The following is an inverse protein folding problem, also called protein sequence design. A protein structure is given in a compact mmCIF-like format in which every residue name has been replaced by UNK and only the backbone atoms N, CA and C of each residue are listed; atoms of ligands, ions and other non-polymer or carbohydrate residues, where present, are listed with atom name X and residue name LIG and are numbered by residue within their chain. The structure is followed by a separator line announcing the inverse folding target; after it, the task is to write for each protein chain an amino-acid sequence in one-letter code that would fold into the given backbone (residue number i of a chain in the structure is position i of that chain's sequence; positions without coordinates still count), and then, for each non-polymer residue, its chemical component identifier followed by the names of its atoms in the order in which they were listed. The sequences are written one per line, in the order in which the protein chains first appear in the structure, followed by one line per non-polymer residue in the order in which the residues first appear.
data_IF_505935698502
#
_entry.id   IF_505935698502
#
_cell.length_a   1.000
_cell.length_b   1.000
_cell.length_c   1.000
_cell.angle_alpha   90.00
_cell.angle_beta   90.00
_cell.angle_gamma   90.00
#
_symmetry.space_group_name_H-M   'P 1'
#
loop_
_entity.id
_entity.type
_entity.pdbx_description
1 polymer ?
#
# COMPACT_ATOMS: atom_id res chain seq x y z
N UNK A 1 9.68 -34.41 25.60
CA UNK A 1 8.51 -33.03 24.98
C UNK A 1 8.56 -32.13 23.94
N UNK A 2 9.00 -32.13 23.12
CA UNK A 2 9.21 -31.64 22.13
C UNK A 2 8.43 -32.11 20.72
N UNK A 3 7.49 -32.63 20.50
CA UNK A 3 6.81 -33.78 19.30
C UNK A 3 5.14 -33.09 19.14
N UNK A 4 4.88 -31.47 18.97
CA UNK A 4 3.73 -30.87 18.21
C UNK A 4 3.81 -29.69 17.74
N UNK A 5 4.80 -30.27 16.17
CA UNK A 5 4.97 -29.25 15.51
C UNK A 5 4.53 -29.72 13.79
N UNK A 6 4.50 -30.87 14.01
CA UNK A 6 3.96 -31.61 12.31
C UNK A 6 2.46 -31.57 12.50
N UNK A 7 1.36 -30.84 12.14
CA UNK A 7 -0.04 -31.16 11.75
C UNK A 7 -0.69 -30.46 11.48
N UNK A 8 -0.45 -29.32 10.66
CA UNK A 8 -1.15 -28.20 9.41
C UNK A 8 -1.38 -29.50 8.49
N UNK A 9 -1.78 -31.04 8.65
CA UNK A 9 -2.29 -31.64 7.19
C UNK A 9 -3.97 -31.57 7.14
N UNK A 10 -3.81 -30.94 5.99
CA UNK A 10 -4.18 -30.69 4.42
C UNK A 10 -6.45 -30.88 5.28
N UNK A 11 -6.80 -30.00 5.58
CA UNK A 11 -8.38 -30.10 5.59
C UNK A 11 -8.30 -30.00 3.89
N UNK A 12 -8.50 -30.56 3.32
CA UNK A 12 -9.06 -30.69 1.88
C UNK A 12 -10.83 -30.71 1.99
N UNK A 13 -11.01 -29.59 2.17
CA UNK A 13 -12.32 -29.44 1.80
C UNK A 13 -12.47 -29.35 0.42
N UNK A 14 -13.44 -29.70 -0.03
CA UNK A 14 -13.54 -29.26 -1.86
C UNK A 14 -14.25 -27.93 -1.80
N UNK A 15 -13.12 -27.30 -2.30
CA UNK A 15 -12.87 -25.82 -2.40
C UNK A 15 -12.45 -26.00 -3.51
N UNK A 16 -13.14 -25.19 -4.77
CA UNK A 16 -12.31 -24.83 -5.77
C UNK A 16 -11.36 -23.46 -5.35
N UNK A 17 -10.18 -23.96 -5.45
CA UNK A 17 -8.90 -23.00 -5.20
C UNK A 17 -7.96 -22.55 -6.05
N UNK A 18 -8.08 -21.16 -6.56
CA UNK A 18 -7.12 -20.89 -7.51
C UNK A 18 -5.86 -20.08 -6.73
N UNK A 19 -4.71 -20.20 -7.06
CA UNK A 19 -3.46 -20.24 -6.58
C UNK A 19 -2.61 -19.93 -7.93
N UNK A 20 -2.27 -18.35 -7.49
CA UNK A 20 -1.16 -17.70 -8.98
C UNK A 20 0.17 -16.77 -8.36
N UNK A 21 0.61 -16.49 -8.63
CA UNK A 21 2.12 -15.28 -8.82
C UNK A 21 1.95 -13.77 -9.85
N UNK A 22 1.91 -12.96 -9.25
CA UNK A 22 1.62 -11.56 -10.17
C UNK A 22 2.64 -10.67 -9.46
N UNK A 23 3.90 -9.67 -9.89
CA UNK A 23 3.96 -8.33 -9.18
C UNK A 23 4.54 -8.59 -8.07
N UNK A 24 5.12 -9.71 -7.75
CA UNK A 24 6.12 -9.77 -6.09
C UNK A 24 5.04 -10.85 -5.00
N UNK A 25 3.91 -11.07 -5.78
CA UNK A 25 2.30 -11.08 -4.30
C UNK A 25 2.04 -13.12 -5.27
N UNK A 26 1.92 -13.25 -4.38
CA UNK A 26 0.96 -15.32 -4.44
C UNK A 26 -0.25 -14.75 -3.86
N UNK A 27 -0.84 -15.19 -4.42
CA UNK A 27 -2.38 -15.19 -4.19
C UNK A 27 -2.99 -16.24 -4.46
N UNK A 28 -4.26 -16.42 -3.32
CA UNK A 28 -4.99 -17.14 -3.33
C UNK A 28 -6.46 -16.91 -3.28
N UNK A 29 -7.29 -17.60 -3.58
CA UNK A 29 -9.13 -17.72 -3.14
C UNK A 29 -9.65 -18.72 -3.19
N UNK A 30 -10.47 -18.87 -2.25
CA UNK A 30 -11.38 -20.21 -1.94
C UNK A 30 -12.88 -19.63 -1.64
N UNK A 31 -13.95 -20.78 -1.86
CA UNK A 31 -15.24 -20.75 -1.50
C UNK A 31 -15.32 -21.49 -0.74
N UNK A 32 -15.76 -21.07 0.43
CA UNK A 32 -16.60 -22.40 1.91
C UNK A 32 -17.97 -22.23 1.75
N UNK A 33 -19.13 -22.95 2.26
CA UNK A 33 -20.07 -22.72 2.25
C UNK A 33 -20.82 -21.04 2.88
N UNK A 34 -20.28 -20.30 2.98
CA UNK A 34 -20.83 -19.31 4.02
C UNK A 34 -20.13 -17.65 3.19
N UNK A 35 -18.73 -17.94 2.92
CA UNK A 35 -17.74 -17.28 2.90
C UNK A 35 -16.67 -17.06 1.10
N UNK A 36 -16.67 -15.97 1.52
CA UNK A 36 -15.42 -15.78 -0.06
C UNK A 36 -14.34 -15.44 0.72
N UNK A 37 -13.30 -16.64 1.01
CA UNK A 37 -11.84 -15.86 1.38
C UNK A 37 -10.98 -16.02 -0.02
N UNK A 38 -10.29 -14.46 0.20
CA UNK A 38 -9.03 -14.13 -0.26
C UNK A 38 -7.88 -13.94 0.51
N UNK A 39 -6.41 -14.47 -0.16
CA UNK A 39 -4.96 -14.48 0.39
C UNK A 39 -4.52 -13.85 -0.04
N UNK A 40 -3.43 -12.84 0.14
CA UNK A 40 -2.54 -12.21 -0.29
C UNK A 40 -1.17 -12.52 0.39
N UNK A 41 0.26 -12.92 0.16
CA UNK A 41 1.22 -13.04 0.30
C UNK A 41 2.55 -12.49 -0.30
N UNK A 42 3.29 -11.69 0.42
CA UNK A 42 4.70 -11.21 -0.16
C UNK A 42 5.75 -11.41 0.82
N UNK A 43 7.09 -11.98 0.35
CA UNK A 43 8.17 -11.68 0.75
C UNK A 43 8.30 -10.24 0.26
N UNK A 44 8.79 -9.41 -0.94
CA UNK A 44 8.89 -8.11 -1.20
C UNK A 44 8.58 -6.98 -0.26
N UNK A 45 9.74 -6.66 0.87
CA UNK A 45 8.93 -5.43 1.30
C UNK A 45 8.90 -4.26 0.84
N UNK A 46 8.73 -3.70 -0.49
CA UNK A 46 8.64 -2.83 -1.45
C UNK A 46 7.17 -3.06 -1.33
N UNK A 47 6.16 -3.99 -1.51
CA UNK A 47 4.96 -4.50 -1.54
C UNK A 47 4.13 -4.64 -0.38
N UNK A 48 5.08 -4.98 0.84
CA UNK A 48 4.37 -5.25 2.01
C UNK A 48 4.06 -3.93 2.42
N UNK A 49 5.27 -2.71 2.47
CA UNK A 49 5.05 -1.36 2.60
C UNK A 49 3.28 -0.74 2.14
N UNK A 50 3.60 -1.00 0.68
CA UNK A 50 2.81 -0.50 -0.32
C UNK A 50 1.25 -0.80 0.71
N UNK A 51 1.06 -2.36 0.98
CA UNK A 51 0.15 -2.96 1.55
C UNK A 51 -0.53 -2.18 2.55
N UNK A 52 0.59 -2.06 3.73
CA UNK A 52 0.77 -1.50 5.39
C UNK A 52 -0.09 -0.09 5.01
N UNK A 53 0.94 0.75 3.68
CA UNK A 53 0.14 1.79 4.18
C UNK A 53 -0.55 2.58 3.09
N UNK A 54 -0.54 2.22 2.29
CA UNK A 54 -1.53 2.25 1.32
C UNK A 54 -2.92 1.88 0.87
N UNK A 55 -3.23 0.53 1.47
CA UNK A 55 -4.11 0.10 1.98
C UNK A 55 -4.41 -1.41 0.82
N UNK A 56 -5.29 -2.56 0.81
CA UNK A 56 -5.23 -3.26 -0.02
C UNK A 56 -7.10 -2.66 -0.42
N UNK A 57 -7.06 -2.43 -2.00
CA UNK A 57 -8.45 -3.04 -2.24
C UNK A 57 -8.63 -4.65 -3.08
N UNK A 58 -9.30 -4.82 -2.35
CA UNK A 58 -10.03 -6.38 -2.90
C UNK A 58 -11.32 -5.90 -3.83
N UNK A 59 -11.64 -5.82 -4.68
CA UNK A 59 -12.62 -6.02 -5.74
C UNK A 59 -13.10 -7.64 -5.92
N UNK A 60 -14.97 -7.32 -5.98
CA UNK A 60 -15.58 -8.52 -6.21
C UNK A 60 -16.19 -8.25 -6.95
N UNK A 61 -16.33 -9.05 -8.54
CA UNK A 61 -17.27 -8.71 -9.65
C UNK A 61 -17.87 -10.31 -10.09
N UNK A 62 -19.11 -10.76 -9.40
CA UNK A 62 -19.75 -11.95 -9.22
C UNK A 62 -20.05 -12.07 -10.99
N UNK A 63 -20.27 -11.50 -11.55
CA UNK A 63 -20.35 -11.54 -13.01
C UNK A 63 -18.89 -11.76 -14.22
N UNK A 64 -18.13 -11.52 -13.79
CA UNK A 64 -16.57 -12.09 -13.80
C UNK A 64 -16.31 -10.95 -15.30
N UNK A 65 -17.20 -9.11 -15.21
CA UNK A 65 -16.45 -8.52 -16.26
C UNK A 65 -15.77 -7.47 -15.73
N UNK A 66 -15.19 -7.76 -14.73
CA UNK A 66 -14.39 -7.15 -13.44
C UNK A 66 -14.37 -5.85 -13.32
N UNK A 67 -15.92 -5.59 -12.88
CA UNK A 67 -16.01 -4.27 -12.35
C UNK A 67 -15.76 -3.73 -11.05
N UNK A 68 -15.51 -2.72 -10.58
CA UNK A 68 -14.86 -2.02 -9.72
C UNK A 68 -16.02 -2.05 -8.39
N UNK A 69 -17.37 -2.16 -8.94
CA UNK A 69 -18.52 -1.91 -7.87
C UNK A 69 -18.76 -2.50 -6.16
N UNK A 70 -18.22 -3.40 -5.90
CA UNK A 70 -18.00 -3.87 -4.55
C UNK A 70 -16.83 -4.08 -4.51
N UNK A 71 -16.32 -3.54 -3.29
CA UNK A 71 -14.89 -3.91 -2.67
C UNK A 71 -14.89 -3.95 -1.11
N UNK A 72 -13.93 -4.00 -0.88
CA UNK A 72 -13.02 -3.93 0.53
C UNK A 72 -12.02 -2.95 0.34
N UNK A 73 -11.76 -2.21 1.30
CA UNK A 73 -10.48 -1.58 1.42
C UNK A 73 -10.04 -1.86 3.12
N UNK A 74 -8.31 -2.26 3.14
CA UNK A 74 -8.09 -2.26 4.76
C UNK A 74 -6.29 -2.47 3.86
N UNK A 75 -5.76 -1.66 5.19
CA UNK A 75 -6.05 -0.41 5.93
C UNK A 75 -6.62 0.84 5.13
N UNK A 76 -7.25 1.48 6.22
CA UNK A 76 -7.89 2.87 5.75
C UNK A 76 -7.48 4.14 6.54
N UNK A 77 -7.21 5.40 6.37
CA UNK A 77 -6.40 6.32 6.88
C UNK A 77 -5.23 5.67 7.55
N UNK A 78 -4.33 4.71 7.06
CA UNK A 78 -3.42 4.26 7.22
C UNK A 78 -1.94 5.29 7.39
N UNK A 79 -1.32 6.04 8.95
CA UNK A 79 -0.48 6.54 9.23
C UNK A 79 0.89 6.66 8.00
N UNK A 80 1.01 7.43 7.15
CA UNK A 80 2.55 7.44 7.07
C UNK A 80 3.41 7.74 7.97
N UNK A 81 4.71 6.85 8.23
CA UNK A 81 5.84 7.70 9.21
C UNK A 81 6.06 9.05 8.85
N UNK A 82 6.50 9.80 9.82
CA UNK A 82 6.44 10.93 9.86
C UNK A 82 7.96 10.70 9.72
N UNK A 83 8.67 11.59 8.80
CA UNK A 83 10.11 11.51 8.78
C UNK A 83 10.39 12.56 10.00
N UNK A 84 11.62 11.99 10.91
CA UNK A 84 12.03 12.82 11.87
C UNK A 84 12.24 14.75 11.64
N UNK A 85 12.21 15.42 12.14
CA UNK A 85 12.39 16.47 12.01
C UNK A 85 13.46 16.90 11.48
N UNK A 86 14.17 18.38 11.06
CA UNK A 86 15.16 18.50 10.32
C UNK A 86 16.34 18.99 11.59
N UNK A 87 15.64 19.43 12.29
CA UNK A 87 16.49 19.87 13.68
C UNK A 87 16.83 19.34 14.46
N UNK A 88 16.34 17.56 14.92
CA UNK A 88 17.02 16.81 15.32
C UNK A 88 18.22 15.98 14.76
N UNK A 89 18.25 16.17 13.59
CA UNK A 89 19.52 15.47 12.93
C UNK A 89 20.81 16.12 13.73
N UNK A 90 20.95 17.12 14.12
CA UNK A 90 22.27 17.41 14.52
C UNK A 90 22.81 16.94 15.87
N UNK A 91 22.15 16.37 17.09
CA UNK A 91 22.48 16.06 18.22
C UNK A 91 22.95 14.52 18.45
N UNK A 92 22.57 13.54 17.66
CA UNK A 92 23.14 12.19 17.91
C UNK A 92 23.55 11.50 16.24
N UNK A 93 24.59 11.88 15.71
CA UNK A 93 25.22 11.70 14.56
C UNK A 93 26.10 9.99 14.18
N UNK A 94 26.42 9.68 15.57
CA UNK A 94 27.50 8.37 15.97
C UNK A 94 26.58 7.11 16.06
N UNK A 95 25.33 7.03 16.87
CA UNK A 95 24.47 5.61 16.76
C UNK A 95 23.37 5.90 15.91
N UNK A 96 23.74 7.04 14.41
CA UNK A 96 22.23 6.95 13.16
C UNK A 96 22.37 6.06 12.28
N UNK A 97 23.64 6.11 12.35
CA UNK A 97 23.95 4.89 10.51
C UNK A 97 24.00 3.81 10.56
N UNK A 98 23.68 2.95 11.70
CA UNK A 98 22.96 2.02 11.64
C UNK A 98 22.01 1.34 11.96
N UNK A 99 20.77 2.29 12.30
CA UNK A 99 19.40 2.23 12.53
C UNK A 99 18.48 2.80 11.58
N UNK A 100 19.50 3.56 10.51
CA UNK A 100 19.04 4.11 9.30
C UNK A 100 19.11 3.23 7.98
N UNK A 101 19.82 2.20 8.30
CA UNK A 101 20.10 1.33 7.26
C UNK A 101 18.91 0.14 7.24
N UNK A 102 18.32 -0.49 8.96
CA UNK A 102 17.39 -0.83 8.68
C UNK A 102 15.80 -0.35 8.27
N UNK A 103 15.40 -0.86 7.55
CA UNK A 103 13.93 -0.14 7.22
C UNK A 103 12.81 -0.48 8.17
N UNK A 104 11.67 0.23 7.97
CA UNK A 104 10.41 0.48 9.15
C UNK A 104 10.30 -1.24 9.60
N UNK A 105 10.14 -1.32 10.87
CA UNK A 105 10.09 -2.86 11.10
C UNK A 105 8.42 -3.29 11.09
N UNK A 106 8.25 -4.12 10.03
CA UNK A 106 6.89 -4.77 9.61
C UNK A 106 6.11 -4.83 10.74
N UNK A 107 6.92 -5.65 11.62
CA UNK A 107 5.66 -6.19 12.76
C UNK A 107 4.96 -5.27 13.16
N UNK A 108 6.07 -3.85 13.95
CA UNK A 108 5.30 -3.12 14.74
C UNK A 108 4.51 -1.93 13.49
N UNK A 109 4.96 -1.85 12.22
CA UNK A 109 3.88 -1.65 11.25
C UNK A 109 2.13 -1.63 11.52
N UNK A 110 2.64 -3.65 11.26
CA UNK A 110 1.23 -4.37 11.47
C UNK A 110 0.51 -4.01 12.43
N UNK A 111 1.11 -3.58 14.02
CA UNK A 111 0.50 -3.08 15.22
C UNK A 111 -0.39 -2.28 15.13
N UNK A 112 0.50 -1.19 14.46
CA UNK A 112 -0.31 0.10 14.40
C UNK A 112 -0.96 0.48 13.04
N UNK A 113 -1.53 -0.63 12.53
CA UNK A 113 -2.60 -0.57 11.26
C UNK A 113 -3.87 -0.09 12.24
N UNK A 114 -4.44 0.83 11.54
CA UNK A 114 -6.13 1.65 11.97
C UNK A 114 -6.87 0.21 11.80
N UNK A 115 -7.77 -0.06 13.09
CA UNK A 115 -8.97 -1.35 13.00
C UNK A 115 -10.08 -0.82 12.58
N UNK A 116 -9.59 0.12 10.96
CA UNK A 116 -11.43 0.36 10.67
C UNK A 116 -10.87 0.20 8.80
N UNK A 117 -11.66 -0.32 8.13
CA UNK A 117 -11.98 -0.79 6.57
C UNK A 117 -13.27 0.33 6.14
N UNK A 118 -13.19 0.20 4.48
CA UNK A 118 -14.11 0.44 3.81
C UNK A 118 -14.83 -0.60 2.95
N UNK A 119 -15.85 -0.54 3.22
CA UNK A 119 -16.77 -1.47 1.82
C UNK A 119 -17.69 -0.14 1.45
N UNK A 120 -17.45 -1.10 -0.22
CA UNK A 120 -18.39 -0.37 -1.16
C UNK A 120 -19.58 -1.67 -1.77
N UNK A 121 -20.29 -1.02 -1.97
CA UNK A 121 -21.00 -2.05 -2.53
C UNK A 121 -22.46 -1.24 -3.31
N UNK A 122 -22.09 -1.62 -4.21
CA UNK A 122 -22.66 -0.38 -5.78
C UNK A 122 -22.74 1.09 -5.44
N UNK A 123 -23.64 1.87 -4.71
CA UNK A 123 -23.55 3.23 -4.87
C UNK A 123 -23.17 3.32 -2.97
N UNK A 124 -23.73 2.17 -2.46
CA UNK A 124 -23.53 2.15 -0.95
C UNK A 124 -21.91 2.36 -0.59
N UNK A 125 -21.04 3.11 0.38
CA UNK A 125 -19.58 3.13 0.75
C UNK A 125 -19.94 3.54 2.68
N UNK A 126 -19.63 2.40 3.13
CA UNK A 126 -19.33 2.48 4.32
C UNK A 126 -18.20 2.05 5.34
N UNK A 127 -17.72 2.65 6.09
CA UNK A 127 -16.50 2.09 6.82
C UNK A 127 -17.01 1.51 8.01
N UNK A 128 -16.06 0.58 7.96
CA UNK A 128 -16.76 -0.76 9.66
C UNK A 128 -15.49 -0.63 10.76
N UNK A 129 -15.88 -1.23 11.58
CA UNK A 129 -14.20 -1.47 12.73
C UNK A 129 -14.06 -3.07 12.06
N UNK A 130 -13.01 -3.55 12.50
CA UNK A 130 -12.71 -5.03 12.10
C UNK A 130 -13.43 -5.52 13.20
N UNK A 131 -13.74 -5.23 14.91
CA UNK A 131 -13.94 -6.32 15.67
C UNK A 131 -15.44 -6.38 15.94
N UNK A 132 -15.88 -4.57 15.11
CA UNK A 132 -17.64 -4.82 15.70
C UNK A 132 -18.45 -4.81 14.77
N UNK A 133 -18.03 -5.08 13.30
CA UNK A 133 -18.94 -4.90 12.31
C UNK A 133 -19.79 -6.26 12.17
N UNK A 134 -20.84 -5.44 11.57
CA UNK A 134 -22.48 -6.45 11.33
C UNK A 134 -22.42 -7.28 10.33
N UNK A 135 -20.97 -7.31 9.00
CA UNK A 135 -21.13 -7.44 7.83
C UNK A 135 -20.72 -8.99 8.06
N UNK A 136 -19.98 -9.57 9.11
CA UNK A 136 -19.32 -10.70 8.87
C UNK A 136 -17.85 -10.99 8.22
N UNK A 137 -17.86 -9.53 8.04
CA UNK A 137 -16.37 -9.41 7.38
C UNK A 137 -14.97 -9.56 8.80
N UNK A 138 -13.51 -10.29 8.24
CA UNK A 138 -12.78 -10.43 8.61
C UNK A 138 -11.75 -10.11 8.05
N UNK A 139 -10.84 -9.14 8.31
CA UNK A 139 -9.26 -8.87 7.91
C UNK A 139 -8.18 -9.10 8.39
N UNK A 140 -7.28 -9.89 8.84
CA UNK A 140 -5.85 -10.28 9.07
C UNK A 140 -4.73 -10.04 8.31
N UNK A 141 -3.85 -8.92 9.03
CA UNK A 141 -2.20 -9.30 8.49
C UNK A 141 -1.65 -9.79 9.37
N UNK A 142 -0.88 -10.60 9.08
CA UNK A 142 0.22 -11.28 9.91
C UNK A 142 1.53 -11.37 9.31
N UNK A 143 2.63 -11.39 9.71
CA UNK A 143 3.97 -11.67 9.61
C UNK A 143 4.80 -13.46 10.01
N UNK A 144 5.12 -13.92 8.68
CA UNK A 144 5.76 -15.23 9.34
C UNK A 144 7.30 -14.60 9.52
N UNK A 145 8.06 -14.47 10.69
CA UNK A 145 9.17 -13.74 10.52
C UNK A 145 10.45 -14.68 10.57
N UNK A 146 10.14 -16.49 10.12
CA UNK A 146 11.07 -16.91 9.82
C UNK A 146 11.17 -17.13 8.17
N UNK A 147 10.11 -16.75 7.71
CA UNK A 147 9.97 -17.00 5.98
C UNK A 147 9.59 -15.24 5.65
N UNK A 148 9.94 -14.29 6.70
CA UNK A 148 10.17 -12.51 6.36
C UNK A 148 8.91 -12.71 5.10
N UNK A 149 7.54 -13.05 5.79
CA UNK A 149 6.08 -13.38 4.78
C UNK A 149 5.47 -12.39 5.03
N UNK A 150 4.71 -11.49 4.46
CA UNK A 150 3.71 -10.86 5.30
C UNK A 150 2.28 -11.44 4.71
N UNK A 151 1.21 -12.00 4.98
CA UNK A 151 0.24 -12.76 4.70
C UNK A 151 -1.05 -11.19 5.23
N UNK A 152 -1.61 -11.35 4.18
CA UNK A 152 -2.77 -10.78 4.18
C UNK A 152 -3.75 -12.06 4.04
N UNK A 153 -5.06 -12.09 4.62
CA UNK A 153 -6.54 -12.47 5.01
C UNK A 153 -7.51 -11.42 4.85
N UNK A 154 -8.66 -11.73 3.79
CA UNK A 154 -9.93 -11.44 3.84
C UNK A 154 -10.96 -12.60 4.01
N UNK A 155 -11.90 -12.78 4.58
CA UNK A 155 -12.91 -13.14 4.65
C UNK A 155 -14.10 -12.28 4.31
N UNK A 156 -15.18 -12.46 3.65
CA UNK A 156 -16.42 -11.88 3.32
C UNK A 156 -17.58 -13.11 2.97
N UNK A 157 -18.39 -12.57 4.00
CA UNK A 157 -20.10 -13.58 3.88
C UNK A 157 -20.70 -13.31 1.89
N UNK A 158 -20.95 -14.34 1.24
CA UNK A 158 -21.53 -14.60 0.51
C UNK A 158 -22.48 -13.77 -0.25
N UNK A 159 -23.43 -13.59 0.93
CA UNK A 159 -24.60 -13.02 0.89
C UNK A 159 -24.22 -11.01 0.41
N UNK A 160 -22.80 -10.70 0.99
CA UNK A 160 -22.72 -9.35 0.62
C UNK A 160 -22.60 -8.85 -0.69
N UNK A 161 -21.81 -10.56 -1.19
CA UNK A 161 -21.36 -10.32 -2.43
C UNK A 161 -22.98 -10.27 -3.75
N UNK A 162 -23.65 -11.13 -3.04
CA UNK A 162 -25.25 -11.77 -3.72
C UNK A 162 -26.04 -10.98 -4.02
N UNK A 163 -26.41 -9.92 -5.01
CA UNK A 163 -27.60 -9.04 -5.37
C UNK A 163 -28.82 -9.54 -5.76
N UNK A 164 -29.53 -10.44 -5.07
CA UNK A 164 -30.62 -11.02 -5.14
C UNK A 164 -30.91 -12.44 -5.82
N UNK A 165 -32.23 -13.11 -6.07
CA UNK A 165 -32.14 -14.25 -6.55
C UNK A 165 -31.26 -14.66 -7.62
N UNK A 166 -30.75 -15.33 -7.80
CA UNK A 166 -30.21 -16.46 -8.91
C UNK A 166 -28.75 -15.73 -9.70
N UNK A 167 -28.15 -15.15 -8.66
CA UNK A 167 -26.66 -14.79 -8.16
C UNK A 167 -26.04 -15.88 -8.00
N UNK A 168 -24.90 -16.68 -8.69
CA UNK A 168 -24.13 -17.77 -8.17
C UNK A 168 -22.70 -16.86 -8.02
N UNK A 169 -21.90 -17.21 -7.59
CA UNK A 169 -20.35 -17.04 -7.85
C UNK A 169 -19.59 -17.63 -8.58
N UNK A 170 -20.03 -18.62 -9.87
CA UNK A 170 -19.51 -19.20 -10.46
C UNK A 170 -18.46 -18.51 -11.43
N UNK A 171 -18.84 -17.34 -11.80
CA UNK A 171 -18.17 -16.49 -12.46
C UNK A 171 -17.21 -15.45 -11.99
N UNK A 172 -17.14 -15.09 -10.04
CA UNK A 172 -16.42 -14.43 -9.66
C UNK A 172 -15.40 -14.06 -10.39
N UNK A 173 -15.20 -12.69 -9.81
CA UNK A 173 -13.46 -12.28 -10.75
C UNK A 173 -13.30 -11.45 -9.50
N UNK A 174 -11.63 -11.59 -9.25
CA UNK A 174 -11.20 -11.25 -7.33
C UNK A 174 -10.41 -10.28 -8.69
N UNK A 175 -9.94 -8.97 -8.06
CA UNK A 175 -9.72 -7.84 -8.74
C UNK A 175 -8.57 -7.15 -7.45
N UNK A 176 -7.18 -7.11 -7.39
CA UNK A 176 -6.52 -6.74 -6.25
C UNK A 176 -5.73 -5.57 -6.87
N UNK A 177 -5.48 -4.10 -5.62
CA UNK A 177 -5.26 -3.57 -6.37
C UNK A 177 -4.62 -2.61 -4.96
N UNK A 178 -3.95 -2.03 -4.99
CA UNK A 178 -2.69 -1.37 -3.79
C UNK A 178 -2.39 0.26 -4.50
N UNK A 179 -2.73 1.20 -3.95
CA UNK A 179 -2.33 2.85 -3.80
C UNK A 179 -0.77 2.60 -4.35
N UNK A 180 -0.30 3.60 -5.71
CA UNK A 180 1.46 3.86 -5.27
C UNK A 180 1.55 4.59 -4.35
N UNK A 181 2.70 3.86 -3.15
CA UNK A 181 3.19 4.76 -2.56
C UNK A 181 3.67 6.19 -3.49
N UNK A 182 3.72 7.19 -3.00
CA UNK A 182 4.07 8.60 -3.55
C UNK A 182 5.39 8.87 -2.05
N UNK A 183 6.68 7.70 -3.09
CA UNK A 183 7.79 8.58 -2.15
C UNK A 183 8.08 9.91 -3.11
N UNK A 184 7.84 11.18 -2.45
CA UNK A 184 8.54 12.97 -3.14
C UNK A 184 9.66 12.24 -2.54
N UNK A 185 10.30 12.09 -3.85
CA UNK A 185 11.31 12.29 -4.49
C UNK A 185 11.77 13.94 -4.06
N UNK A 186 12.07 14.08 -3.12
CA UNK A 186 13.15 16.18 -2.87
C UNK A 186 13.48 15.88 -3.69
N UNK A 187 13.33 16.19 -5.35
CA UNK A 187 14.37 16.99 -6.47
C UNK A 187 13.20 17.30 -7.43
N UNK A 188 12.36 18.09 -7.20
CA UNK A 188 12.52 18.80 -8.57
C UNK A 188 12.40 20.31 -7.95
N UNK A 189 13.17 21.15 -8.45
CA UNK A 189 12.92 22.61 -8.17
C UNK A 189 12.51 22.93 -8.84
N UNK A 190 10.59 22.89 -9.16
CA UNK A 190 9.84 23.75 -9.73
C UNK A 190 9.35 24.84 -8.62
N UNK A 191 9.74 26.09 -8.17
CA UNK A 191 9.65 27.09 -7.61
C UNK A 191 7.83 27.24 -7.91
N UNK A 192 7.04 26.49 -6.19
CA UNK A 192 5.40 27.45 -6.46
C UNK A 192 5.53 28.70 -5.75
N UNK A 193 5.33 29.43 -6.84
CA UNK A 193 5.54 30.84 -6.74
C UNK A 193 4.03 30.60 -6.03
N UNK A 194 4.02 30.83 -4.41
CA UNK A 194 2.54 31.21 -4.21
C UNK A 194 2.18 32.62 -4.88
N UNK A 195 0.87 32.96 -5.30
CA UNK A 195 0.12 33.71 -5.45
C UNK A 195 -0.56 34.40 -4.64
N UNK A 196 -0.09 35.47 -3.73
CA UNK A 196 -0.75 36.20 -3.01
C UNK A 196 -0.98 37.49 -2.94
N UNK A 197 -1.63 38.04 -2.80
CA UNK A 197 -2.35 40.07 -3.63
C UNK A 197 -1.90 40.42 -2.29
N UNK A 198 -1.64 41.95 -2.08
CA UNK A 198 -2.10 42.52 -1.50
C UNK A 198 -1.43 42.66 -0.50
N UNK A 199 -0.34 43.98 -0.67
CA UNK A 199 -0.14 44.96 0.39
C UNK A 199 0.46 46.22 0.22
N UNK A 200 -0.31 47.32 0.04
CA UNK A 200 0.18 48.55 -0.34
C UNK A 200 1.28 49.39 0.58
N UNK A 201 1.86 49.71 -0.27
CA UNK A 201 2.31 51.45 0.52
C UNK A 201 3.81 51.45 0.93
N UNK A 202 4.91 52.30 0.48
CA UNK A 202 6.11 52.82 1.26
C UNK A 202 6.43 53.71 0.11
N UNK A 203 6.97 54.65 0.11
CA UNK A 203 7.72 55.34 -0.71
C UNK A 203 9.57 55.53 0.19
N UNK A 204 10.44 55.44 -0.45
CA UNK A 204 11.44 55.74 0.44
C UNK A 204 13.06 54.37 -0.31
N UNK A 205 14.36 54.97 -0.21
CA UNK A 205 14.97 56.04 -0.28
C UNK A 205 16.23 55.86 -0.70
N UNK A 206 17.00 56.62 -1.93
CA UNK A 206 18.65 56.71 -1.67
C UNK A 206 19.10 55.69 -1.28
N UNK A 207 20.38 55.91 -2.72
CA UNK A 207 21.67 55.78 -2.27
C UNK A 207 22.32 54.29 -3.27
N UNK A 208 23.07 54.25 -4.35
CA UNK A 208 24.09 55.08 -4.44
C UNK A 208 25.45 54.52 -4.14
N UNK A 209 26.56 53.94 -5.22
CA UNK A 209 27.32 53.40 -5.19
C UNK A 209 27.81 53.22 -6.71
N UNK A 210 28.74 53.33 -7.00
CA UNK A 210 28.94 52.61 -8.61
C UNK A 210 30.13 52.09 -8.28
N UNK A 211 30.85 50.97 -8.50
CA UNK A 211 31.80 50.07 -8.38
C UNK A 211 32.34 48.91 -9.55
N UNK A 212 32.75 49.46 -10.32
CA UNK A 212 32.89 48.45 -11.69
C UNK A 212 34.46 47.06 -11.29
N UNK A 213 34.61 46.72 -12.21
CA UNK A 213 34.37 45.68 -13.12
C UNK A 213 35.54 44.41 -13.39
N UNK A 214 35.79 42.82 -13.10
CA UNK A 214 36.38 42.10 -12.96
C UNK A 214 35.27 40.96 -12.89
N UNK A 215 35.60 39.82 -13.87
CA UNK A 215 36.62 39.25 -14.15
C UNK A 215 37.14 37.65 -14.33
N UNK A 216 36.85 36.70 -15.17
CA UNK A 216 37.64 35.74 -15.40
C UNK A 216 36.76 34.26 -15.47
N UNK A 217 37.18 33.40 -16.44
CA UNK A 217 37.05 32.01 -16.18
C UNK A 217 35.64 31.58 -16.53
N UNK A 218 34.91 30.72 -17.47
CA UNK A 218 35.42 29.33 -18.30
C UNK A 218 35.28 28.53 -17.24
N UNK A 219 35.06 27.59 -17.62
CA UNK A 219 35.08 25.91 -17.32
C UNK A 219 34.00 25.57 -16.19
N UNK A 220 33.37 24.74 -16.28
CA UNK A 220 33.28 22.99 -17.28
C UNK A 220 31.98 22.91 -17.08
N UNK A 221 31.91 21.95 -17.99
CA UNK A 221 30.96 20.72 -18.35
C UNK A 221 31.28 19.66 -17.41
N UNK A 222 31.32 19.95 -16.38
CA UNK A 222 31.60 17.93 -16.27
C UNK A 222 30.06 17.25 -15.87
N UNK A 223 30.62 16.43 -17.01
CA UNK A 223 29.52 15.31 -17.31
C UNK A 223 29.97 14.00 -16.05
N UNK A 224 29.24 14.31 -15.05
CA UNK A 224 28.79 13.40 -14.14
C UNK A 224 28.26 12.00 -14.84
N UNK A 225 28.61 10.74 -14.60
CA UNK A 225 27.76 9.50 -15.00
C UNK A 225 26.33 9.90 -14.34
N UNK A 226 25.28 9.50 -15.39
CA UNK A 226 24.21 9.41 -15.00
C UNK A 226 24.04 8.64 -13.79
N UNK A 227 23.96 9.54 -12.60
CA UNK A 227 23.44 8.50 -11.31
C UNK A 227 22.40 8.05 -12.00
N UNK A 228 22.26 6.57 -12.25
CA UNK A 228 21.05 5.50 -12.63
C UNK A 228 20.18 5.63 -10.92
N UNK A 229 19.34 6.18 -11.90
CA UNK A 229 18.16 6.48 -10.25
C UNK A 229 17.31 4.95 -10.69
N UNK A 230 17.86 4.13 -9.73
CA UNK A 230 17.21 3.02 -9.29
C UNK A 230 16.01 3.56 -8.74
N UNK A 231 15.26 4.34 -9.67
CA UNK A 231 13.30 4.55 -9.13
C UNK A 231 13.36 3.28 -8.54
N UNK A 232 13.38 3.25 -7.29
CA UNK A 232 12.49 2.04 -6.95
C UNK A 232 11.33 1.88 -7.37
N UNK A 233 10.97 1.14 -8.62
CA UNK A 233 9.81 0.78 -9.81
C UNK A 233 8.90 0.91 -8.41
N UNK A 234 7.56 1.75 -8.67
CA UNK A 234 6.44 2.09 -7.86
C UNK A 234 5.64 0.94 -8.04
N UNK A 235 5.96 -0.25 -6.60
CA UNK A 235 5.04 -1.52 -6.54
C UNK A 235 3.63 -0.94 -6.70
N UNK A 236 2.76 -0.86 -7.13
CA UNK A 236 1.09 -1.13 -7.90
C UNK A 236 0.70 -2.28 -7.80
N UNK A 237 -0.17 -3.03 -6.76
CA UNK A 237 -0.68 -4.34 -7.39
C UNK A 237 -1.55 -3.78 -8.24
N UNK A 238 -2.29 -4.48 -9.45
CA UNK A 238 -2.85 -4.32 -10.21
C UNK A 238 -3.47 -5.50 -11.06
N UNK A 239 -3.97 -6.31 -10.89
CA UNK A 239 -4.19 -7.50 -11.19
C UNK A 239 -5.81 -7.78 -11.27
N UNK A 240 -6.28 -9.01 -12.13
CA UNK A 240 -7.61 -9.48 -11.53
C UNK A 240 -7.29 -11.06 -12.31
N UNK A 241 -8.11 -12.18 -11.12
CA UNK A 241 -8.00 -13.60 -11.08
C UNK A 241 -9.59 -14.25 -11.00
N UNK A 242 -9.62 -15.39 -11.62
CA UNK A 242 -11.01 -15.99 -11.14
C UNK A 242 -10.94 -16.41 -10.37
N UNK A 243 -11.91 -16.56 -9.24
CA UNK A 243 -12.22 -17.61 -8.30
C UNK A 243 -11.79 -18.83 -8.19
N UNK A 244 -12.54 -19.49 -9.34
CA UNK A 244 -12.25 -20.48 -9.87
C UNK A 244 -11.20 -21.02 -11.05
N UNK A 245 -10.69 -22.18 -11.22
CA UNK A 245 -9.98 -23.04 -12.13
C UNK A 245 -10.77 -23.38 -12.57
N UNK A 246 -11.97 -23.60 -13.84
CA UNK A 246 -12.23 -24.50 -14.44
C UNK A 246 -11.53 -25.71 -14.62
N UNK A 247 -11.21 -26.50 -13.90
CA UNK A 247 -9.94 -28.07 -14.36
C UNK A 247 -11.91 -28.37 -15.62
#
# INVERSE_FOLDING_TARGET
MKAFFYLIMLLNIVCSNAQNSQDNIVYESFIDDKNVVVKLSTIDQATMLSMLHGGVYVYFDVKGKKKKNVSIQYPINATLPQRPDKNDRERNREDRDEEAQKGPDIAVLIEKLPKTASFVNFDSEQEFHLDLNNLGVTITYSLDEEAEELLYILQIPKHNLLSGKGSDLSKLSIGVVSPKIKTESKNDGSGISFGGGNQSGGPGGSGGGPGGPGGGGRGGSQNGPPIQDQRQEKVSLNFWFKAFENN
#
